data_IF_724120487602
#
_entry.id   IF_724120487602
#
_cell.length_a   1.000
_cell.length_b   1.000
_cell.length_c   1.000
_cell.angle_alpha   90.00
_cell.angle_beta   90.00
_cell.angle_gamma   90.00
#
_symmetry.space_group_name_H-M   'P 1'
#
loop_
_entity.id
_entity.type
_entity.pdbx_description
1 polymer ?
#
# COMPACT_ATOMS: atom_id res chain seq x y z
N UNK A 1 -7.52 3.13 10.52
CA UNK A 1 -7.54 2.27 11.14
C UNK A 1 -5.14 1.60 10.82
N UNK A 2 -4.93 0.93 11.60
CA UNK A 2 -3.75 0.46 11.06
C UNK A 2 -2.77 -0.01 9.90
N UNK A 3 -4.11 -0.40 9.44
CA UNK A 3 -3.47 -1.58 7.90
C UNK A 3 -4.05 -0.38 6.30
N UNK A 4 -3.80 1.40 7.18
CA UNK A 4 -4.86 2.19 6.24
C UNK A 4 -3.69 2.15 4.55
N UNK A 5 -2.27 2.34 5.64
CA UNK A 5 -1.04 2.35 4.29
C UNK A 5 -0.75 1.12 3.69
N UNK A 6 -1.36 -0.18 3.87
CA UNK A 6 -1.51 -1.41 3.16
C UNK A 6 -2.51 -1.19 2.20
N UNK A 7 -3.33 -0.69 2.98
CA UNK A 7 -4.71 -0.59 1.94
C UNK A 7 -4.67 0.37 0.53
N UNK A 8 -3.93 2.13 0.99
CA UNK A 8 -3.66 2.68 0.20
C UNK A 8 -2.36 2.12 -1.13
N UNK A 9 -1.58 1.23 -0.25
CA UNK A 9 -1.01 0.89 -1.61
C UNK A 9 -1.12 -0.30 -2.11
N UNK A 10 -2.18 -1.26 -1.71
CA UNK A 10 -3.39 -1.97 -2.49
C UNK A 10 -4.54 -1.22 -3.51
N UNK A 11 -4.71 -0.53 -3.37
CA UNK A 11 -5.43 0.52 -4.13
C UNK A 11 -5.09 1.27 -5.43
N UNK A 12 -3.74 1.87 -5.04
CA UNK A 12 -2.98 2.23 -6.05
C UNK A 12 -2.41 0.83 -7.26
N UNK A 13 -1.62 -0.24 -6.93
CA UNK A 13 -1.77 -1.46 -7.66
C UNK A 13 -3.00 -1.79 -7.92
N UNK A 14 -4.15 -1.75 -7.56
CA UNK A 14 -5.61 -1.91 -8.16
C UNK A 14 -5.98 -0.98 -9.05
N UNK A 15 -5.99 0.17 -9.01
CA UNK A 15 -6.33 1.48 -10.51
C UNK A 15 -5.35 0.90 -11.06
N UNK A 16 -3.79 1.12 -11.03
CA UNK A 16 -2.98 0.52 -12.02
C UNK A 16 -3.34 -0.60 -12.61
N UNK A 17 -3.49 -1.54 -12.44
CA UNK A 17 -3.94 -2.78 -13.09
C UNK A 17 -4.76 -3.11 -13.92
N UNK A 18 -6.31 -2.13 -13.27
CA UNK A 18 -7.71 -2.03 -13.54
C UNK A 18 -7.82 -1.04 -15.08
N UNK A 19 -7.26 -0.07 -15.13
CA UNK A 19 -6.43 0.91 -16.24
C UNK A 19 -5.83 0.30 -17.12
N UNK A 20 -4.97 -0.99 -17.25
CA UNK A 20 -4.52 -1.61 -17.67
C UNK A 20 -5.42 -2.86 -18.40
N UNK A 21 -6.51 -3.30 -17.60
CA UNK A 21 -7.17 -4.02 -18.05
C UNK A 21 -8.51 -3.34 -18.75
N UNK A 22 -8.52 -1.88 -18.36
CA UNK A 22 -9.13 -1.11 -19.50
C UNK A 22 -9.03 -0.65 -20.88
N UNK A 23 -7.47 -1.14 -21.00
CA UNK A 23 -6.79 -0.35 -22.04
C UNK A 23 -7.33 -1.63 -22.96
N UNK A 24 -6.74 -2.89 -22.76
CA UNK A 24 -6.83 -3.86 -23.44
C UNK A 24 -8.29 -4.51 -23.68
N UNK A 25 -9.48 -4.18 -22.77
CA UNK A 25 -10.58 -4.43 -23.57
C UNK A 25 -10.87 -4.30 -24.93
N UNK A 26 -11.74 -5.59 -25.10
CA UNK A 26 -12.11 -5.74 -26.55
C UNK A 26 -13.46 -5.39 -26.83
N UNK A 27 -13.87 -4.87 -28.27
CA UNK A 27 -15.11 -4.10 -28.64
C UNK A 27 -16.33 -5.07 -28.71
N UNK A 28 -17.26 -4.61 -27.68
CA UNK A 28 -18.52 -6.02 -27.20
C UNK A 28 -17.92 -6.72 -26.24
N UNK A 29 -16.86 -6.95 -25.38
CA UNK A 29 -16.16 -7.37 -24.24
C UNK A 29 -16.87 -6.11 -22.82
N UNK A 30 -16.88 -6.74 -21.93
CA UNK A 30 -17.06 -5.90 -20.63
C UNK A 30 -15.65 -6.64 -19.40
N UNK A 31 -15.23 -5.91 -19.10
CA UNK A 31 -14.02 -6.28 -18.09
C UNK A 31 -15.12 -7.24 -16.94
N UNK A 32 -14.10 -8.86 -16.39
CA UNK A 32 -15.27 -10.01 -15.86
C UNK A 32 -15.04 -9.41 -14.37
N UNK A 33 -16.11 -9.42 -14.07
CA UNK A 33 -16.62 -8.64 -12.61
C UNK A 33 -15.77 -10.04 -11.51
N UNK A 34 -15.07 -9.46 -10.92
CA UNK A 34 -14.30 -10.26 -9.91
C UNK A 34 -15.00 -11.32 -8.95
N UNK A 35 -14.91 -12.50 -8.46
CA UNK A 35 -15.53 -13.18 -7.50
C UNK A 35 -16.40 -12.57 -6.35
N UNK A 36 -17.69 -12.77 -6.25
CA UNK A 36 -17.98 -12.05 -5.01
C UNK A 36 -17.70 -12.24 -3.58
N UNK A 37 -16.16 -13.08 -3.38
CA UNK A 37 -15.72 -13.24 -2.15
C UNK A 37 -14.79 -12.01 -2.03
N UNK A 38 -14.61 -11.74 -3.35
CA UNK A 38 -13.72 -10.64 -3.28
C UNK A 38 -14.42 -8.96 -3.50
N UNK A 39 -15.57 -9.38 -2.69
CA UNK A 39 -16.32 -7.59 -2.09
C UNK A 39 -16.16 -7.29 -1.44
N UNK A 40 -15.77 -7.70 -0.10
CA UNK A 40 -15.44 -7.07 0.91
C UNK A 40 -13.70 -6.55 1.09
N UNK A 41 -13.40 -7.31 0.73
CA UNK A 41 -11.86 -7.17 0.26
C UNK A 41 -11.96 -5.43 -0.39
N UNK A 42 -12.32 -4.90 -1.58
CA UNK A 42 -12.61 -4.39 -2.34
C UNK A 42 -12.89 -3.20 -2.01
N UNK A 43 -14.37 -3.45 -0.70
CA UNK A 43 -14.68 -1.78 -0.24
C UNK A 43 -13.84 -1.67 0.80
N UNK A 44 -13.01 -2.70 1.51
CA UNK A 44 -12.26 -2.09 2.09
C UNK A 44 -11.24 -0.99 1.58
N UNK A 45 -10.74 -1.24 0.55
CA UNK A 45 -9.80 -0.81 -0.02
C UNK A 45 -10.05 0.70 -0.64
N UNK A 46 -11.50 0.85 -0.96
CA UNK A 46 -12.35 1.90 -1.20
C UNK A 46 -12.49 2.67 -0.16
N UNK A 47 -12.58 2.14 0.77
CA UNK A 47 -13.00 3.40 2.52
C UNK A 47 -11.79 3.06 3.13
N UNK A 48 -10.49 2.76 3.33
CA UNK A 48 -9.67 2.88 3.51
C UNK A 48 -8.19 3.03 2.66
N UNK A 49 -8.24 2.69 1.67
CA UNK A 49 -6.88 2.37 0.92
C UNK A 49 -7.45 4.00 -0.08
N UNK A 50 -8.38 4.20 -0.66
CA UNK A 50 -8.08 5.24 -1.70
C UNK A 50 -7.91 7.02 -0.52
N UNK A 51 -8.36 6.90 0.67
CA UNK A 51 -8.06 8.62 1.25
C UNK A 51 -6.33 8.66 1.84
N UNK A 52 -5.73 7.55 1.16
CA UNK A 52 -4.23 7.57 2.09
C UNK A 52 -3.26 7.43 0.75
N UNK A 53 -4.09 7.29 -0.68
CA UNK A 53 -3.22 6.76 -1.11
C UNK A 53 -2.69 7.97 -1.54
N UNK A 54 -2.80 9.28 -1.74
CA UNK A 54 -1.85 10.80 -1.36
C UNK A 54 -1.05 10.16 -0.69
N UNK A 55 -1.00 10.03 0.74
CA UNK A 55 -0.42 9.66 1.52
C UNK A 55 1.16 8.90 1.26
N UNK A 56 0.78 7.79 0.85
CA UNK A 56 1.72 6.46 0.74
C UNK A 56 2.57 7.53 -1.01
N UNK A 57 1.71 7.75 -1.70
CA UNK A 57 2.92 8.63 -2.85
C UNK A 57 3.85 9.92 -2.26
N UNK A 58 3.22 10.33 -1.27
CA UNK A 58 4.43 11.38 -0.46
C UNK A 58 5.37 10.78 0.21
N UNK A 59 5.25 9.86 0.86
CA UNK A 59 6.10 9.11 1.20
C UNK A 59 6.93 8.64 0.24
N UNK A 60 6.94 7.80 -0.71
CA UNK A 60 7.93 7.28 -1.40
C UNK A 60 8.95 8.77 -2.07
N UNK A 61 7.75 9.61 -2.80
CA UNK A 61 8.47 10.87 -3.14
C UNK A 61 9.36 11.30 -2.12
N UNK A 62 9.08 11.61 -0.82
CA UNK A 62 9.72 12.49 0.13
C UNK A 62 11.02 12.00 0.25
N UNK A 63 10.99 10.36 0.76
CA UNK A 63 12.31 9.57 0.58
C UNK A 63 13.30 9.63 -0.11
N UNK A 64 12.75 9.54 -1.58
CA UNK A 64 13.51 9.46 -2.98
C UNK A 64 14.00 10.69 -3.32
N UNK A 65 13.55 11.45 -2.86
CA UNK A 65 13.96 13.03 -2.99
C UNK A 65 14.94 14.20 -1.78
N UNK A 66 14.81 12.85 -0.78
CA UNK A 66 16.22 12.98 0.25
C UNK A 66 17.12 12.60 -0.24
N UNK A 67 17.07 11.09 -0.50
CA UNK A 67 18.23 10.41 -0.97
C UNK A 67 18.89 10.89 -1.83
N UNK A 68 18.08 11.62 -3.15
CA UNK A 68 18.78 12.35 -4.24
C UNK A 68 19.33 13.87 -4.03
N UNK A 69 19.37 14.65 -2.85
CA UNK A 69 19.84 15.67 -2.37
C UNK A 69 20.94 14.80 -1.35
N UNK A 70 20.50 14.21 -0.28
CA UNK A 70 22.30 14.19 0.52
C UNK A 70 23.27 13.86 -0.65
N UNK A 71 22.46 12.56 -1.18
CA UNK A 71 23.82 11.83 -2.25
C UNK A 71 24.59 13.03 -3.07
N UNK A 72 24.06 14.24 -3.10
CA UNK A 72 24.97 15.31 -4.04
C UNK A 72 26.08 16.20 -2.80
N UNK A 73 25.44 15.61 -1.86
CA UNK A 73 26.93 16.37 -1.10
C UNK A 73 27.68 15.56 0.10
N UNK A 74 26.91 13.81 0.22
CA UNK A 74 27.49 12.76 1.12
C UNK A 74 27.87 11.55 -0.13
N UNK A 75 28.37 10.71 0.26
CA UNK A 75 28.78 9.68 -0.71
C UNK A 75 28.11 8.48 0.33
N UNK A 76 27.46 9.20 1.60
CA UNK A 76 26.28 8.18 2.33
C UNK A 76 24.64 8.72 2.52
N UNK A 77 23.82 7.60 2.10
CA UNK A 77 22.32 8.06 2.92
C UNK A 77 22.49 8.06 4.62
N UNK A 78 21.66 8.49 4.84
CA UNK A 78 21.30 8.97 6.78
C UNK A 78 21.15 7.52 6.83
N UNK A 79 21.50 7.01 8.36
CA UNK A 79 20.95 5.97 8.52
C UNK A 79 19.85 5.98 9.37
N UNK A 80 18.64 5.58 8.53
CA UNK A 80 17.38 5.69 8.86
C UNK A 80 16.97 4.38 9.56
N UNK A 81 16.79 4.89 10.46
CA UNK A 81 15.93 4.24 11.77
C UNK A 81 14.73 3.66 11.30
N UNK A 82 13.29 4.59 11.34
CA UNK A 82 12.22 4.76 11.66
C UNK A 82 11.61 6.02 10.85
N UNK A 83 10.46 5.89 10.26
CA UNK A 83 9.43 7.20 9.97
C UNK A 83 8.07 7.11 10.98
N UNK A 84 7.82 8.58 10.85
CA UNK A 84 6.68 8.66 11.51
C UNK A 84 5.97 9.23 10.76
N UNK A 85 4.12 8.58 10.11
CA UNK A 85 3.47 9.04 9.57
C UNK A 85 2.30 10.06 10.16
N UNK A 86 2.02 11.33 9.92
CA UNK A 86 0.67 11.82 9.59
C UNK A 86 0.64 12.23 8.67
N UNK A 87 -1.61 12.62 8.29
CA UNK A 87 -1.76 12.95 7.38
C UNK A 87 -1.15 13.99 6.30
N UNK A 88 -0.13 14.81 6.95
CA UNK A 88 -0.08 15.88 6.56
C UNK A 88 1.52 15.98 6.88
N UNK A 89 1.77 15.06 7.37
CA UNK A 89 3.71 15.70 7.50
C UNK A 89 4.54 14.06 7.56
N UNK A 90 5.78 14.04 7.46
CA UNK A 90 6.28 12.98 7.76
C UNK A 90 7.66 13.27 8.68
N UNK A 91 8.09 12.63 9.64
CA UNK A 91 9.07 12.65 10.54
C UNK A 91 10.10 11.59 10.25
N UNK A 92 11.16 11.59 9.77
CA UNK A 92 12.08 10.79 9.40
C UNK A 92 13.17 11.10 11.17
N UNK A 93 13.65 9.52 11.32
CA UNK A 93 14.52 8.98 12.53
C UNK A 93 15.58 8.75 12.17
N UNK A 94 16.89 9.24 12.33
CA UNK A 94 18.30 9.16 12.46
C UNK A 94 18.72 8.10 13.69
N UNK A 95 19.46 7.26 13.43
CA UNK A 95 20.87 7.19 14.31
C UNK A 95 21.30 7.51 14.52
N UNK A 96 22.33 8.66 14.09
CA UNK A 96 23.04 9.36 14.18
C UNK A 96 22.63 10.84 13.98
N UNK A 97 23.79 12.37 14.42
CA UNK A 97 23.45 13.44 14.06
C UNK A 97 23.33 13.77 12.86
N UNK A 98 22.73 13.13 11.54
CA UNK A 98 23.13 14.03 10.13
C UNK A 98 22.39 15.28 10.26
N UNK A 99 22.97 16.12 9.17
CA UNK A 99 22.02 17.42 8.92
C UNK A 99 21.28 17.19 7.20
N UNK A 100 20.30 17.46 7.54
CA UNK A 100 19.61 17.52 6.17
C UNK A 100 19.54 18.63 5.55
N UNK A 101 19.63 19.84 6.26
CA UNK A 101 19.08 21.16 5.52
C UNK A 101 17.56 21.29 5.34
N UNK A 102 17.21 22.55 4.90
CA UNK A 102 15.85 22.69 3.88
C UNK A 102 15.70 22.20 2.99
N UNK A 103 14.14 22.14 2.93
CA UNK A 103 12.81 22.19 3.98
C UNK A 103 12.56 21.55 4.79
N UNK A 104 13.47 20.62 5.32
CA UNK A 104 13.73 19.65 6.45
C UNK A 104 13.84 19.69 7.68
N UNK A 105 12.99 20.27 8.71
CA UNK A 105 13.03 21.09 10.50
C UNK A 105 12.95 20.22 11.22
N UNK A 106 14.59 19.94 12.15
CA UNK A 106 14.92 19.52 12.96
C UNK A 106 14.15 19.58 14.31
N UNK A 107 14.00 18.01 14.54
CA UNK A 107 13.10 18.28 15.79
C UNK A 107 13.85 18.68 17.03
N UNK A 108 13.65 19.16 17.90
CA UNK A 108 14.29 19.49 18.85
C UNK A 108 15.43 18.89 20.01
N UNK A 109 16.25 18.45 20.11
CA UNK A 109 16.48 17.66 20.87
C UNK A 109 16.83 15.80 20.44
N UNK A 110 16.74 15.85 18.91
CA UNK A 110 16.58 14.08 18.32
C UNK A 110 16.60 14.25 17.46
N UNK A 111 17.16 13.47 16.75
CA UNK A 111 18.06 13.08 15.48
C UNK A 111 16.69 12.49 14.39
N UNK A 112 15.82 13.67 14.85
CA UNK A 112 13.95 13.44 13.83
C UNK A 112 14.32 15.08 12.73
N UNK A 113 14.05 14.62 11.93
CA UNK A 113 13.69 15.65 10.76
C UNK A 113 12.41 15.44 10.03
N UNK A 114 11.74 16.24 10.43
CA UNK A 114 10.06 16.88 9.92
C UNK A 114 9.92 17.76 8.60
N UNK A 115 9.16 16.96 7.58
CA UNK A 115 8.49 17.86 6.45
C UNK A 115 7.04 17.76 6.78
N UNK A 116 6.27 18.44 5.55
CA UNK A 116 4.80 18.67 5.59
C UNK A 116 4.24 18.38 4.00
N UNK A 117 3.46 18.33 3.89
CA UNK A 117 2.46 18.22 2.41
C UNK A 117 2.71 19.53 2.12
N UNK A 118 2.84 20.68 2.57
CA UNK A 118 2.44 21.89 2.07
C UNK A 118 4.02 22.44 1.64
N UNK A 119 4.97 21.52 2.17
CA UNK A 119 6.68 22.29 1.46
C UNK A 119 6.56 21.98 -0.09
N UNK A 120 7.03 22.96 -0.84
CA UNK A 120 7.39 22.72 -2.06
C UNK A 120 8.22 21.07 -2.39
N UNK A 121 7.72 20.49 -3.21
CA UNK A 121 8.72 19.21 -3.55
C UNK A 121 9.75 19.57 -4.26
N UNK A 122 9.66 20.70 -5.01
CA UNK A 122 11.47 21.26 -5.57
C UNK A 122 12.20 21.11 -4.32
N UNK A 123 12.10 22.23 -3.24
CA UNK A 123 12.78 22.51 -2.18
C UNK A 123 13.01 21.04 -1.63
N UNK A 124 12.71 19.82 -1.57
CA UNK A 124 13.09 18.80 -1.07
C UNK A 124 14.04 17.78 -1.95
N UNK A 125 14.16 18.02 -2.93
CA UNK A 125 15.29 17.58 -4.19
C UNK A 125 14.58 17.17 -5.36
N UNK A 126 15.17 16.84 -6.18
CA UNK A 126 15.36 16.09 -7.72
C UNK A 126 14.34 14.64 -7.29
N UNK A 127 13.22 14.78 -7.78
CA UNK A 127 12.76 13.42 -8.15
C UNK A 127 13.27 12.45 -9.39
N UNK A 128 13.63 10.88 -8.81
CA UNK A 128 14.05 9.85 -9.98
C UNK A 128 12.92 9.30 -9.79
N UNK A 129 11.85 9.10 -10.57
CA UNK A 129 10.86 7.69 -10.48
C UNK A 129 11.23 6.49 -10.64
N UNK A 130 11.30 6.61 -11.61
CA UNK A 130 12.19 4.99 -11.98
C UNK A 130 13.71 4.51 -11.35
N UNK A 131 13.88 5.22 -10.31
CA UNK A 131 15.24 4.99 -9.84
C UNK A 131 15.31 3.83 -8.74
N UNK A 132 15.49 3.31 -8.12
CA UNK A 132 16.29 2.36 -7.16
C UNK A 132 15.42 3.02 -5.65
N UNK A 133 14.66 2.42 -4.74
CA UNK A 133 14.36 2.65 -3.85
C UNK A 133 15.49 2.63 -2.60
N UNK A 134 15.44 4.67 -1.86
CA UNK A 134 16.36 4.47 -0.78
C UNK A 134 16.52 3.25 0.07
N UNK A 135 15.34 3.11 0.52
CA UNK A 135 15.11 2.17 2.05
C UNK A 135 13.75 1.41 1.47
N UNK A 136 13.85 0.54 0.75
CA UNK A 136 12.75 -0.82 0.72
C UNK A 136 12.52 -1.55 1.37
N UNK A 137 13.00 -1.89 2.51
CA UNK A 137 12.70 -2.74 3.98
C UNK A 137 12.12 -1.81 4.40
N UNK A 138 11.48 -0.40 4.19
CA UNK A 138 10.86 0.23 4.82
C UNK A 138 9.10 -0.02 5.44
N UNK A 139 8.91 -0.89 6.36
CA UNK A 139 7.72 -1.58 6.39
C UNK A 139 6.94 -1.05 7.60
N UNK A 140 5.49 -0.52 7.66
CA UNK A 140 4.47 -0.22 8.47
C UNK A 140 4.53 -1.18 9.44
N UNK A 141 4.29 -0.90 10.78
CA UNK A 141 4.21 -1.62 11.81
C UNK A 141 3.14 -1.75 12.60
N UNK A 142 2.66 -0.33 12.89
CA UNK A 142 1.77 -0.20 13.86
C UNK A 142 1.11 1.59 13.71
N UNK A 143 0.01 1.95 14.21
CA UNK A 143 0.24 3.70 14.78
C UNK A 143 0.41 3.67 16.02
N UNK A 144 0.34 5.03 16.57
CA UNK A 144 0.51 5.31 18.21
C UNK A 144 -0.81 5.87 18.43
N UNK A 145 -0.98 6.11 19.53
CA UNK A 145 -2.14 6.54 20.23
C UNK A 145 -2.62 7.87 19.61
N UNK A 146 -1.37 8.38 19.45
CA UNK A 146 -2.20 9.62 18.47
C UNK A 146 -2.53 9.67 16.99
N UNK A 147 -2.26 8.34 16.34
CA UNK A 147 -2.70 7.94 15.40
C UNK A 147 -1.92 7.87 14.20
N UNK A 148 -0.59 8.74 14.46
CA UNK A 148 0.19 8.36 13.64
C UNK A 148 1.32 7.03 13.37
N UNK A 149 1.30 6.76 11.82
CA UNK A 149 1.83 5.33 11.67
C UNK A 149 3.36 5.31 11.44
N UNK A 150 4.11 4.49 12.22
CA UNK A 150 5.39 3.88 12.06
C UNK A 150 5.74 3.03 11.54
N UNK A 151 6.59 3.32 10.43
CA UNK A 151 7.35 2.70 9.77
C UNK A 151 8.67 2.30 10.10
N UNK A 152 8.89 1.27 10.15
CA UNK A 152 10.51 1.13 10.59
C UNK A 152 11.31 -0.08 9.27
N UNK A 153 12.72 0.80 9.06
CA UNK A 153 13.50 0.66 8.34
C UNK A 153 13.92 -1.10 8.75
N UNK A 154 13.33 -2.25 8.51
CA UNK A 154 13.83 -3.56 8.61
C UNK A 154 15.72 -3.69 8.11
N UNK A 155 16.06 -3.16 7.11
CA UNK A 155 17.16 -3.60 6.88
C UNK A 155 18.65 -2.81 7.68
N UNK A 156 18.28 -1.26 8.44
CA UNK A 156 18.51 -1.08 9.92
C UNK A 156 18.94 -2.03 10.76
N UNK A 157 17.76 -2.78 11.34
CA UNK A 157 18.14 -3.97 12.18
C UNK A 157 18.64 -4.96 12.02
N UNK A 158 18.90 -5.35 10.38
CA UNK A 158 18.99 -6.91 9.91
C UNK A 158 18.66 -8.18 10.42
N UNK A 159 18.49 -8.05 11.43
CA UNK A 159 17.86 -9.08 12.15
C UNK A 159 16.75 -9.09 13.12
N UNK A 160 15.32 -9.38 12.94
CA UNK A 160 13.91 -9.18 14.08
C UNK A 160 13.52 -10.06 14.40
N UNK A 161 13.16 -10.67 15.38
CA UNK A 161 12.03 -11.60 15.94
C UNK A 161 10.96 -11.38 16.27
N UNK A 162 9.72 -11.91 15.88
CA UNK A 162 8.64 -11.67 16.56
C UNK A 162 7.84 -12.39 17.21
N UNK A 163 7.63 -11.70 18.52
CA UNK A 163 7.47 -12.40 19.81
C UNK A 163 5.71 -12.57 20.20
N UNK A 164 5.47 -13.21 21.11
CA UNK A 164 3.87 -12.77 21.77
C UNK A 164 3.45 -13.75 21.47
N UNK A 165 1.97 -13.43 21.21
CA UNK A 165 0.59 -14.25 21.10
C UNK A 165 1.05 -14.67 19.66
N UNK A 166 0.63 -16.02 19.44
CA UNK A 166 0.70 -16.71 18.55
C UNK A 166 0.13 -16.29 17.38
N UNK A 167 -1.48 -15.87 17.37
CA UNK A 167 -2.52 -15.27 16.09
C UNK A 167 -1.34 -14.01 15.41
N UNK A 168 -1.40 -12.72 16.43
CA UNK A 168 -1.21 -11.98 16.29
C UNK A 168 0.62 -11.95 15.76
N UNK A 169 1.07 -12.45 16.09
CA UNK A 169 2.72 -12.65 15.53
C UNK A 169 2.86 -13.39 13.91
N UNK A 170 1.74 -13.95 13.88
CA UNK A 170 2.02 -14.35 12.43
C UNK A 170 0.79 -13.42 11.88
N UNK A 171 -0.02 -13.13 11.85
CA UNK A 171 -0.71 -11.82 11.23
C UNK A 171 -0.03 -10.50 10.62
N UNK A 172 0.75 -10.49 12.03
CA UNK A 172 2.05 -9.50 11.90
C UNK A 172 2.85 -9.56 10.06
N UNK A 173 4.05 -10.92 10.92
CA UNK A 173 5.06 -11.09 9.84
C UNK A 173 3.94 -11.60 8.71
N UNK A 174 2.46 -11.55 8.16
CA UNK A 174 2.15 -11.77 7.27
C UNK A 174 1.88 -10.28 6.75
N UNK A 175 1.62 -9.50 7.51
CA UNK A 175 1.84 -8.04 7.02
C UNK A 175 3.01 -7.29 6.66
N UNK A 176 3.96 -7.68 7.51
CA UNK A 176 4.96 -7.12 6.77
C UNK A 176 5.28 -7.52 5.35
N UNK A 177 4.97 -9.17 4.98
CA UNK A 177 5.46 -9.40 3.89
C UNK A 177 4.55 -8.72 2.42
N UNK A 178 3.13 -8.73 2.93
CA UNK A 178 2.20 -8.12 2.08
C UNK A 178 2.43 -6.34 1.84
N UNK A 179 3.33 -6.11 2.97
CA UNK A 179 3.32 -4.92 2.54
C UNK A 179 4.83 -4.41 1.88
N UNK A 180 5.71 -5.15 2.50
CA UNK A 180 7.01 -5.53 1.11
C UNK A 180 6.28 -6.26 -0.34
N UNK A 181 5.62 -6.64 -0.49
CA UNK A 181 5.06 -7.18 -1.67
C UNK A 181 4.41 -5.64 -2.48
N UNK A 182 3.62 -4.78 -1.60
CA UNK A 182 2.31 -4.08 -2.45
C UNK A 182 3.09 -2.25 -2.28
N UNK A 183 3.93 -2.27 -1.51
CA UNK A 183 4.43 -0.62 -1.41
C UNK A 183 5.20 -0.04 -2.42
N UNK A 184 5.19 1.30 -2.81
CA UNK A 184 5.58 1.50 -3.76
C UNK A 184 7.03 1.77 -3.44
N UNK A 185 7.86 2.08 -2.32
CA UNK A 185 8.91 2.26 -2.17
C UNK A 185 10.04 0.44 -1.80
N UNK A 186 8.87 -0.19 -2.26
CA UNK A 186 9.43 -1.70 -2.10
C UNK A 186 9.73 -2.33 -3.20
N UNK A 187 9.25 -1.51 -4.27
CA UNK A 187 8.89 -2.33 -5.77
C UNK A 187 10.26 -3.32 -6.31
N UNK A 188 11.59 -3.01 -5.67
CA UNK A 188 12.86 -3.37 -5.90
C UNK A 188 13.54 -4.28 -5.07
N UNK A 189 12.41 -4.96 -3.95
CA UNK A 189 12.68 -6.11 -2.88
C UNK A 189 12.13 -7.44 -3.06
N UNK A 190 13.16 -8.18 -3.33
CA UNK A 190 12.68 -9.46 -2.86
C UNK A 190 12.40 -10.15 -1.82
N UNK A 191 11.28 -11.23 -2.08
CA UNK A 191 10.88 -11.52 -0.55
C UNK A 191 11.08 -12.99 -0.59
N UNK A 192 11.28 -13.57 0.49
CA UNK A 192 11.58 -14.76 0.68
C UNK A 192 10.68 -15.29 1.69
N UNK A 193 10.04 -16.36 1.28
CA UNK A 193 8.91 -16.73 2.31
C UNK A 193 9.20 -18.14 2.73
N UNK A 194 10.20 -18.36 3.73
CA UNK A 194 10.64 -20.04 4.51
C UNK A 194 9.54 -20.68 4.69
N UNK A 195 8.60 -21.66 4.31
CA UNK A 195 7.73 -22.32 4.81
C UNK A 195 6.44 -21.41 5.52
N UNK A 196 6.21 -20.41 5.14
CA UNK A 196 5.15 -19.33 5.96
C UNK A 196 4.59 -19.02 4.78
N UNK A 197 3.51 -18.30 4.88
CA UNK A 197 2.71 -17.64 4.06
C UNK A 197 2.57 -17.49 2.43
N UNK A 198 2.20 -18.92 2.01
CA UNK A 198 2.58 -19.33 0.85
C UNK A 198 1.56 -18.29 0.05
N UNK A 199 0.63 -18.42 0.72
CA UNK A 199 -0.82 -17.32 0.35
C UNK A 199 -0.38 -16.09 -0.48
N UNK A 200 0.74 -15.14 -0.19
CA UNK A 200 1.27 -14.17 -0.72
C UNK A 200 1.98 -13.98 -2.03
N UNK A 201 1.95 -14.85 -2.24
CA UNK A 201 3.12 -14.91 -3.38
C UNK A 201 2.24 -14.28 -4.63
N UNK A 202 0.98 -14.49 -4.56
CA UNK A 202 0.27 -14.01 -5.89
C UNK A 202 0.10 -12.40 -5.94
N UNK A 203 0.44 -11.76 -4.73
CA UNK A 203 0.54 -10.24 -4.61
C UNK A 203 1.49 -9.46 -5.77
N UNK A 204 2.67 -10.47 -5.61
CA UNK A 204 3.72 -10.05 -6.81
C UNK A 204 4.68 -11.05 -6.80
N UNK A 205 4.15 -11.56 -7.62
CA UNK A 205 4.90 -13.27 -8.38
C UNK A 205 6.19 -13.38 -8.79
N UNK A 206 6.55 -12.07 -9.07
CA UNK A 206 7.98 -11.43 -9.74
C UNK A 206 8.98 -11.72 -8.83
N UNK A 207 8.57 -11.39 -7.26
CA UNK A 207 9.39 -10.94 -6.33
C UNK A 207 9.37 -12.04 -5.10
N UNK A 208 7.98 -12.18 -4.73
CA UNK A 208 7.48 -12.64 -4.03
C UNK A 208 7.56 -14.52 -4.18
N UNK A 209 8.31 -15.28 -3.59
CA UNK A 209 8.50 -16.29 -3.43
C UNK A 209 8.50 -17.07 -2.26
N UNK A 210 7.82 -18.52 -2.10
CA UNK A 210 7.62 -19.44 -1.38
C UNK A 210 8.80 -20.79 -1.20
N UNK A 211 9.43 -20.83 -0.42
CA UNK A 211 10.39 -21.91 -0.35
C UNK A 211 9.53 -22.36 0.56
N UNK A 212 9.56 -24.32 0.36
CA UNK A 212 9.28 -25.47 1.34
C UNK A 212 10.20 -25.77 2.57
N UNK A 213 11.60 -25.35 2.09
CA UNK A 213 12.66 -25.77 2.97
C UNK A 213 13.84 -24.90 2.88
N UNK A 214 14.99 -25.14 2.98
CA UNK A 214 16.28 -24.80 3.73
C UNK A 214 16.88 -23.95 2.32
N UNK A 215 16.53 -24.37 0.75
CA UNK A 215 17.04 -24.12 -0.06
C UNK A 215 17.16 -22.24 -0.51
N UNK A 216 16.05 -21.50 0.07
CA UNK A 216 15.82 -20.57 0.11
C UNK A 216 16.50 -19.14 1.05
N UNK A 217 16.90 -19.93 1.99
CA UNK A 217 18.10 -19.36 3.21
C UNK A 217 19.29 -19.42 2.76
N UNK A 218 19.80 -20.67 1.90
CA UNK A 218 21.20 -21.43 1.39
C UNK A 218 21.14 -20.15 0.12
N UNK A 219 20.20 -19.75 -0.64
CA UNK A 219 20.25 -18.70 -1.69
C UNK A 219 20.58 -17.71 -1.12
N UNK A 220 20.19 -17.08 -0.35
CA UNK A 220 19.58 -15.86 0.46
C UNK A 220 21.15 -15.43 1.12
N UNK A 221 21.53 -16.58 1.49
CA UNK A 221 23.35 -16.69 2.31
C UNK A 221 24.25 -16.00 1.22
N UNK A 222 24.48 -17.13 0.33
CA UNK A 222 25.07 -16.75 -0.51
C UNK A 222 24.92 -15.41 -1.37
N UNK A 223 23.53 -14.70 -1.87
CA UNK A 223 23.33 -13.50 -2.50
C UNK A 223 24.09 -12.49 -1.37
N UNK A 224 23.98 -12.55 -0.21
CA UNK A 224 24.31 -11.62 0.99
C UNK A 224 25.87 -11.70 1.28
N UNK A 225 26.66 -12.67 0.82
CA UNK A 225 27.71 -12.56 0.86
C UNK A 225 28.30 -11.81 -0.18
N UNK A 226 27.58 -12.10 -1.79
CA UNK A 226 28.32 -11.88 -2.84
C UNK A 226 27.84 -10.10 -2.92
N UNK A 227 26.73 -9.78 -2.36
CA UNK A 227 26.70 -8.31 -2.22
C UNK A 227 27.78 -7.75 -1.58
N UNK A 228 28.04 -8.14 -0.24
CA UNK A 228 28.99 -7.70 0.52
C UNK A 228 30.33 -7.50 -0.06
N UNK A 229 30.83 -8.65 -0.61
CA UNK A 229 31.77 -8.65 -1.46
C UNK A 229 32.33 -7.66 -2.85
N UNK A 230 31.19 -7.67 -3.08
CA UNK A 230 31.20 -6.27 -4.27
C UNK A 230 30.69 -4.67 -3.63
N UNK A 231 30.60 -4.82 -2.67
CA UNK A 231 30.74 -3.59 -1.66
C UNK A 231 32.23 -3.30 -1.02
N UNK A 232 32.48 -4.15 -0.99
CA UNK A 232 33.59 -4.12 -0.87
C UNK A 232 35.15 -3.49 -2.00
N UNK A 233 34.55 -5.02 -3.22
CA UNK A 233 35.36 -4.08 -4.06
C UNK A 233 35.00 -2.90 -4.69
N UNK A 234 33.72 -2.40 -4.78
CA UNK A 234 33.26 -1.18 -5.08
C UNK A 234 33.83 -0.18 -4.29
N UNK A 235 34.29 -0.04 -2.73
CA UNK A 235 34.74 0.62 -1.74
C UNK A 235 33.54 1.47 -1.16
N UNK A 236 32.22 0.78 -1.41
CA UNK A 236 30.91 1.53 -1.02
C UNK A 236 31.02 1.30 0.27
N UNK A 237 30.43 2.72 0.75
CA UNK A 237 30.05 2.45 2.56
C UNK A 237 29.07 1.50 2.84
N UNK A 238 28.08 1.17 2.20
CA UNK A 238 26.83 0.37 2.45
C UNK A 238 25.88 0.04 1.44
N UNK A 239 25.17 -0.90 1.49
CA UNK A 239 24.13 -1.05 0.21
C UNK A 239 22.97 -0.33 -0.01
N UNK A 240 22.40 0.66 1.23
CA UNK A 240 21.28 1.24 0.80
C UNK A 240 21.71 2.77 0.14
N UNK A 241 22.96 2.91 0.05
CA UNK A 241 24.19 4.17 -0.51
C UNK A 241 24.29 3.69 -1.93
N UNK A 242 25.02 2.57 -2.26
CA UNK A 242 25.55 1.84 -3.18
C UNK A 242 24.18 1.82 -4.21
N UNK A 243 22.92 0.94 -3.35
CA UNK A 243 21.87 1.38 -4.35
C UNK A 243 21.28 2.37 -5.36
N UNK A 244 21.48 3.35 -4.54
CA UNK A 244 21.01 4.64 -5.18
C UNK A 244 21.60 5.30 -6.06
N UNK A 245 23.06 5.25 -5.46
CA UNK A 245 24.27 5.77 -6.43
C UNK A 245 24.82 5.03 -7.92
N UNK A 246 24.37 3.76 -8.05
CA UNK A 246 24.84 3.08 -9.29
C UNK A 246 23.29 2.10 -9.32
N UNK A 247 22.45 3.20 -9.36
CA UNK A 247 20.92 2.68 -9.99
C UNK A 247 20.68 1.61 -11.37
N UNK A 248 22.06 1.69 -11.93
CA UNK A 248 21.46 0.51 -12.96
C UNK A 248 22.43 -0.75 -12.76
N UNK A 249 23.09 -1.05 -12.16
CA UNK A 249 23.06 -1.98 -11.29
C UNK A 249 22.51 -3.04 -10.50
N UNK A 250 22.16 -4.31 -11.11
CA UNK A 250 21.16 -5.77 -10.67
C UNK A 250 21.91 -5.65 -9.51
N UNK A 251 22.91 -5.72 -9.11
CA UNK A 251 23.78 -6.55 -7.97
C UNK A 251 23.70 -5.74 -6.36
N UNK A 252 22.70 -4.50 -6.27
CA UNK A 252 22.31 -4.10 -4.97
C UNK A 252 20.70 -4.30 -4.94
N UNK A 253 20.34 -5.48 -5.12
CA UNK A 253 18.92 -6.26 -4.97
C UNK A 253 18.94 -6.13 -3.44
N UNK A 254 17.76 -5.89 -2.99
CA UNK A 254 17.57 -5.58 -1.44
C UNK A 254 16.83 -6.98 -1.56
N UNK A 255 16.91 -8.02 -0.15
CA UNK A 255 16.41 -8.99 0.43
C UNK A 255 15.67 -8.96 1.81
N UNK A 256 14.52 -9.43 1.66
CA UNK A 256 13.43 -9.82 2.79
C UNK A 256 13.05 -11.57 2.88
N UNK A 257 14.12 -12.04 4.26
CA UNK A 257 13.29 -13.47 4.46
C UNK A 257 13.08 -13.59 5.55
N UNK A 258 11.52 -14.05 5.14
CA UNK A 258 10.24 -14.22 6.38
C UNK A 258 10.31 -15.93 6.59
N UNK A 259 10.27 -16.18 7.97
CA UNK A 259 10.51 -17.70 8.58
C UNK A 259 10.11 -17.69 9.56
N UNK A 260 9.62 -19.13 10.48
CA UNK A 260 9.19 -19.60 11.50
C UNK A 260 10.33 -20.10 11.78
N UNK A 261 10.37 -20.16 13.29
CA UNK A 261 11.94 -20.16 14.35
C UNK A 261 11.26 -21.65 13.88
N UNK A 262 12.18 -22.71 14.18
CA UNK A 262 12.64 -24.11 14.36
C UNK A 262 13.98 -24.72 15.36
N UNK A 263 13.95 -25.82 15.80
CA UNK A 263 14.97 -26.32 16.46
C UNK A 263 16.31 -26.61 15.38
N UNK A 264 16.32 -26.52 14.28
CA UNK A 264 17.36 -26.97 13.08
C UNK A 264 18.24 -26.42 12.96
N UNK A 265 17.95 -24.63 13.63
CA UNK A 265 19.02 -23.76 13.51
C UNK A 265 19.52 -23.37 11.58
N UNK A 266 18.05 -23.73 11.01
CA UNK A 266 18.00 -23.72 9.26
C UNK A 266 18.27 -21.75 9.35
N UNK A 267 18.37 -21.19 9.91
CA UNK A 267 18.98 -19.34 10.01
C UNK A 267 19.96 -19.36 10.49
N UNK A 268 20.77 -19.83 11.44
CA UNK A 268 22.22 -19.35 11.97
C UNK A 268 22.78 -18.84 11.08
N UNK A 269 23.24 -19.27 10.00
CA UNK A 269 24.22 -18.58 8.88
C UNK A 269 23.62 -17.65 8.65
N UNK A 270 22.37 -17.36 8.58
CA UNK A 270 22.05 -16.17 8.01
C UNK A 270 22.33 -14.92 8.97
N UNK A 271 21.61 -15.49 9.72
CA UNK A 271 21.54 -14.22 10.95
C UNK A 271 22.84 -13.77 11.56
N UNK A 272 23.65 -14.65 11.43
CA UNK A 272 25.36 -14.56 11.91
C UNK A 272 25.95 -13.65 10.78
N UNK A 273 25.25 -13.87 9.74
CA UNK A 273 26.33 -12.79 8.68
C UNK A 273 25.54 -11.55 8.94
N UNK A 274 23.95 -11.41 8.67
CA UNK A 274 23.32 -10.22 8.67
C UNK A 274 23.81 -9.30 10.00
N UNK A 275 23.64 -9.87 11.14
CA UNK A 275 24.25 -8.91 12.29
C UNK A 275 26.12 -8.89 12.47
N UNK A 276 26.65 -9.72 11.51
CA UNK A 276 28.54 -9.40 11.87
C UNK A 276 28.66 -8.21 10.89
N UNK A 277 27.52 -7.92 9.68
CA UNK A 277 27.86 -7.18 8.13
C UNK A 277 27.02 -6.59 8.40
N UNK A 278 26.72 -5.22 9.09
CA UNK A 278 25.08 -4.63 9.34
C UNK A 278 25.13 -3.54 7.92
N UNK A 279 24.44 -3.70 7.25
CA UNK A 279 23.81 -2.74 6.43
C UNK A 279 25.15 -3.07 4.99
N UNK A 280 25.44 -3.90 4.87
CA UNK A 280 26.84 -4.91 3.86
C UNK A 280 26.30 -6.00 3.25
N UNK A 281 24.73 -6.62 3.67
CA UNK A 281 24.12 -7.47 2.79
C UNK A 281 22.87 -7.60 1.98
N UNK A 282 22.49 -5.90 2.05
CA UNK A 282 21.12 -5.88 2.03
C UNK A 282 19.94 -6.59 2.05
N UNK A 283 20.05 -7.24 3.24
CA UNK A 283 19.15 -8.35 3.64
C UNK A 283 18.54 -7.75 4.81
N UNK A 284 17.41 -7.97 4.89
CA UNK A 284 16.29 -8.10 6.32
C UNK A 284 15.91 -9.93 6.80
N UNK A 285 16.52 -10.00 7.89
CA UNK A 285 15.80 -11.44 8.43
C UNK A 285 14.36 -11.39 9.40
N UNK A 286 13.34 -11.52 9.12
CA UNK A 286 12.47 -11.93 10.16
C UNK A 286 11.80 -13.42 10.40
N UNK A 287 12.64 -13.53 11.87
CA UNK A 287 11.93 -14.79 12.31
C UNK A 287 10.83 -14.61 13.44
N UNK A 288 9.58 -15.48 12.91
CA UNK A 288 8.22 -15.63 13.64
C UNK A 288 8.71 -16.63 14.79
N UNK A 289 9.09 -16.11 16.05
CA UNK A 289 9.07 -17.34 17.03
C UNK A 289 7.97 -16.66 18.75
N UNK A 290 6.57 -16.84 17.99
CA UNK A 290 5.77 -16.54 19.27
C UNK A 290 6.04 -16.98 20.76
N UNK A 291 6.71 -18.17 21.07
CA UNK A 291 7.23 -18.34 22.26
C UNK A 291 8.00 -17.92 22.62
N UNK A 292 9.50 -17.31 21.38
CA UNK A 292 10.54 -16.48 22.02
C UNK A 292 11.48 -17.45 22.62
N UNK A 293 11.62 -18.74 21.89
CA UNK A 293 12.33 -19.76 21.79
C UNK A 293 14.07 -19.34 21.79
N UNK A 294 13.78 -18.50 20.67
CA UNK A 294 15.42 -17.70 20.25
C UNK A 294 14.94 -16.62 20.37
N UNK A 295 14.79 -15.19 20.85
CA UNK A 295 15.41 -14.07 19.98
C UNK A 295 16.18 -13.42 19.80
N UNK A 296 16.90 -12.89 18.57
CA UNK A 296 17.56 -12.46 18.15
C UNK A 296 17.38 -11.50 17.31
N UNK A 297 18.50 -10.29 16.83
CA UNK A 297 18.20 -9.28 16.47
C UNK A 297 17.12 -8.45 17.77
N UNK A 298 15.78 -7.06 17.09
CA UNK A 298 15.48 -6.57 17.54
C UNK A 298 14.07 -7.10 17.67
N UNK A 299 13.57 -7.16 19.06
CA UNK A 299 12.22 -7.56 19.40
C UNK A 299 10.91 -7.04 18.66
N UNK A 300 10.33 -7.59 18.60
CA UNK A 300 8.92 -7.16 17.82
C UNK A 300 7.88 -7.86 18.79
N UNK A 301 6.79 -7.56 19.79
CA UNK A 301 6.33 -8.19 21.08
C UNK A 301 5.11 -8.16 20.67
N UNK A 302 3.98 -9.03 19.70
CA UNK A 302 2.93 -8.70 19.67
C UNK A 302 1.83 -9.15 21.11
N UNK A 303 1.09 -8.21 21.36
CA UNK A 303 0.11 -8.87 22.35
C UNK A 303 -1.34 -9.08 22.50
N UNK A 304 -1.81 -9.50 22.96
CA UNK A 304 -3.05 -10.86 22.75
C UNK A 304 -4.24 -9.28 22.73
N UNK A 305 -3.66 -8.17 23.13
CA UNK A 305 -4.67 -6.99 23.00
C UNK A 305 -4.42 -6.28 21.36
N UNK A 306 -3.96 -6.68 21.04
CA UNK A 306 -3.52 -6.32 19.40
C UNK A 306 -2.67 -5.16 19.34
N UNK A 307 -2.09 -5.00 20.55
CA UNK A 307 -0.50 -3.90 20.54
C UNK A 307 0.56 -4.49 19.69
N UNK A 308 1.61 -3.90 19.19
CA UNK A 308 2.86 -4.20 19.18
C UNK A 308 3.96 -3.42 20.08
N UNK A 309 4.57 -3.87 20.40
CA UNK A 309 5.83 -3.31 21.40
C UNK A 309 7.30 -3.96 20.88
N UNK A 310 8.01 -2.58 21.11
CA UNK A 310 9.57 -2.83 20.34
C UNK A 310 10.44 -1.84 21.61
N UNK A 311 10.59 -2.67 22.02
CA UNK A 311 11.43 -2.35 23.62
C UNK A 311 12.70 -1.49 23.24
N UNK A 312 13.65 -1.92 22.47
CA UNK A 312 14.89 -1.48 21.77
C UNK A 312 14.32 0.14 21.42
N UNK A 313 12.90 0.22 21.25
CA UNK A 313 12.92 1.61 20.28
C UNK A 313 11.91 2.32 21.96
N UNK A 314 11.55 1.93 22.54
CA UNK A 314 10.44 2.18 23.62
C UNK A 314 9.11 3.10 22.52
N UNK A 315 8.53 1.92 21.35
CA UNK A 315 7.20 2.15 20.88
C UNK A 315 6.58 1.29 21.71
N UNK A 316 5.28 1.66 21.75
CA UNK A 316 4.10 0.98 22.08
C UNK A 316 2.69 0.99 20.63
N UNK A 317 2.93 0.44 20.29
CA UNK A 317 1.57 0.62 18.85
C UNK A 317 -0.03 0.18 18.80
N UNK A 318 -0.77 0.30 18.34
CA UNK A 318 -1.38 -0.65 17.73
C UNK A 318 -1.28 -1.45 16.80
N UNK A 319 -0.81 -2.30 16.74
CA UNK A 319 0.15 -3.19 15.93
C UNK A 319 -1.00 -3.52 14.32
N UNK A 320 0.11 -3.67 13.32
CA UNK A 320 -0.53 -4.47 12.36
C UNK A 320 -0.76 -5.97 12.29
N UNK A 321 -2.07 -5.95 11.21
CA UNK A 321 -2.00 -7.40 11.17
C UNK A 321 -3.11 -7.59 9.78
N UNK A 322 -2.52 -9.14 9.65
CA UNK A 322 -3.73 -9.48 8.17
C UNK A 322 -3.56 -10.86 8.17
N UNK A 323 -5.15 -11.24 8.70
CA UNK A 323 -5.34 -12.98 8.15
C UNK A 323 -5.07 -13.61 7.12
N UNK A 324 -4.79 -14.97 6.91
CA UNK A 324 -4.71 -15.36 5.54
C UNK A 324 -5.97 -15.43 4.94
N UNK A 325 -6.91 -15.39 5.39
CA UNK A 325 -8.21 -15.09 4.68
C UNK A 325 -8.26 -13.53 4.16
N UNK A 326 -7.94 -12.52 4.50
CA UNK A 326 -7.64 -11.55 4.03
C UNK A 326 -6.39 -11.23 2.86
N UNK A 327 -5.56 -11.90 3.52
CA UNK A 327 -4.56 -11.83 2.73
C UNK A 327 -4.35 -12.68 0.76
N UNK A 328 -5.45 -13.60 0.91
CA UNK A 328 -5.97 -14.52 0.35
C UNK A 328 -7.07 -13.81 -0.86
N UNK A 329 -8.35 -12.72 -0.12
CA UNK A 329 -8.40 -12.33 -0.41
C UNK A 329 -8.26 -11.01 -1.45
N UNK A 330 -7.13 -10.72 -1.12
CA UNK A 330 -6.02 -9.48 -1.73
C UNK A 330 -5.79 -10.12 -2.91
N UNK A 331 -5.21 -10.76 -2.15
CA UNK A 331 -4.65 -11.97 -3.78
C UNK A 331 -5.74 -12.10 -5.13
N UNK A 332 -7.11 -12.64 -4.93
CA UNK A 332 -7.94 -13.05 -5.70
C UNK A 332 -8.07 -11.41 -6.06
N UNK A 333 -8.52 -10.39 -5.56
CA UNK A 333 -8.80 -8.99 -6.14
C UNK A 333 -7.86 -9.09 -7.01
N UNK A 334 -6.86 -8.71 -6.99
CA UNK A 334 -5.19 -8.64 -7.54
C UNK A 334 -5.40 -9.27 -9.04
N UNK A 335 -5.42 -10.33 -8.73
CA UNK A 335 -5.21 -11.69 -9.92
C UNK A 335 -6.73 -11.16 -10.64
N UNK A 336 -7.90 -11.46 -10.61
CA UNK A 336 -8.57 -11.04 -11.33
C UNK A 336 -8.79 -9.63 -11.96
N UNK A 337 -8.11 -8.51 -11.35
CA UNK A 337 -7.67 -7.20 -12.30
C UNK A 337 -6.36 -7.10 -12.91
N UNK A 338 -5.36 -8.57 -12.90
CA UNK A 338 -5.04 -8.59 -14.39
C UNK A 338 -5.72 -9.93 -15.18
N UNK A 339 -6.82 -10.42 -14.87
CA UNK A 339 -7.03 -10.51 -16.25
C UNK A 339 -8.16 -9.66 -17.37
N UNK A 340 -7.11 -10.05 -18.43
CA UNK A 340 -7.25 -9.45 -19.94
C UNK A 340 -8.01 -9.93 -20.47
N UNK A 341 -8.46 -11.10 -20.15
CA UNK A 341 -9.77 -12.11 -21.28
C UNK A 341 -10.80 -10.99 -21.25
N UNK A 342 -11.47 -10.63 -20.83
CA UNK A 342 -12.76 -9.88 -20.51
C UNK A 342 -13.97 -10.86 -20.48
N UNK A 343 -15.56 -10.31 -20.44
CA UNK A 343 -16.49 -11.24 -20.75
C UNK A 343 -17.18 -10.63 -21.72
N UNK A 344 -17.94 -11.39 -22.51
CA UNK A 344 -18.60 -11.02 -23.85
C UNK A 344 -20.01 -10.12 -23.09
N UNK A 345 -20.64 -8.90 -23.27
CA UNK A 345 -21.49 -8.14 -23.15
C UNK A 345 -22.63 -9.19 -23.40
N UNK A 346 -23.13 -9.56 -22.14
CA UNK A 346 -24.58 -10.17 -22.40
C UNK A 346 -25.15 -9.84 -23.19
N UNK A 347 -26.28 -10.28 -24.37
CA UNK A 347 -27.40 -9.40 -24.92
C UNK A 347 -28.19 -8.96 -23.98
N UNK A 348 -28.47 -7.58 -24.26
CA UNK A 348 -29.71 -7.26 -23.58
C UNK A 348 -30.66 -7.90 -23.75
N UNK A 349 -31.18 -8.53 -22.66
CA UNK A 349 -32.88 -9.07 -22.21
C UNK A 349 -33.32 -8.25 -22.85
N UNK A 350 -34.34 -8.42 -23.63
CA UNK A 350 -35.59 -7.71 -23.84
C UNK A 350 -36.33 -7.39 -22.95
N UNK A 351 -36.29 -6.74 -21.78
CA UNK A 351 -37.30 -6.82 -20.68
C UNK A 351 -38.93 -6.41 -21.12
N UNK A 352 -39.63 -7.69 -21.11
CA UNK A 352 -40.44 -7.89 -21.38
C UNK A 352 -41.60 -6.70 -21.98
N UNK A 353 -41.96 -6.48 -23.53
CA UNK A 353 -42.67 -5.01 -23.59
C UNK A 353 -42.36 -3.98 -24.25
N UNK A 354 -41.60 -3.13 -24.05
CA UNK A 354 -40.70 -2.26 -24.90
C UNK A 354 -39.34 -1.69 -24.90
N UNK A 355 -39.20 -1.97 -26.64
CA UNK A 355 -37.63 -1.72 -26.90
C UNK A 355 -37.36 -0.58 -26.38
N UNK A 356 -36.32 -0.02 -26.12
CA UNK A 356 -35.65 1.49 -25.53
C UNK A 356 -35.97 2.09 -26.49
N UNK A 357 -36.11 1.82 -27.64
CA UNK A 357 -36.61 2.99 -29.43
C UNK A 357 -38.18 3.41 -28.66
N UNK A 358 -38.70 2.81 -28.17
CA UNK A 358 -40.09 3.22 -27.14
C UNK A 358 -40.22 4.50 -26.68
N UNK A 359 -38.96 4.96 -25.93
CA UNK A 359 -38.64 5.75 -25.04
C UNK A 359 -37.56 6.89 -26.07
N UNK A 360 -37.32 6.78 -27.00
CA UNK A 360 -36.39 7.80 -27.63
C UNK A 360 -37.01 7.93 -28.90
N UNK A 361 -36.90 9.27 -29.41
CA UNK A 361 -37.41 9.85 -30.61
C UNK A 361 -36.20 9.46 -31.69
N UNK A 362 -36.23 9.60 -32.75
CA UNK A 362 -35.36 9.12 -34.37
C UNK A 362 -33.79 9.96 -33.90
N UNK A 363 -33.49 10.75 -33.06
CA UNK A 363 -31.84 11.32 -32.71
C UNK A 363 -31.86 10.68 -30.99
N UNK A 364 -32.16 9.34 -30.93
CA UNK A 364 -31.53 8.95 -29.75
C UNK A 364 -32.49 9.52 -28.28
N UNK A 365 -32.82 10.77 -28.44
CA UNK A 365 -32.87 11.34 -27.24
C UNK A 365 -34.10 10.74 -26.66
N UNK A 366 -34.44 10.82 -25.22
CA UNK A 366 -35.67 10.36 -24.24
C UNK A 366 -36.63 11.30 -24.97
N UNK A 367 -37.75 10.90 -25.35
CA UNK A 367 -39.07 11.84 -25.75
C UNK A 367 -39.05 12.31 -24.57
N UNK A 368 -39.94 13.61 -24.80
CA UNK A 368 -40.69 14.27 -23.78
C UNK A 368 -41.15 14.07 -22.69
N UNK A 369 -42.40 12.90 -23.21
CA UNK A 369 -43.11 12.34 -21.71
C UNK A 369 -42.41 11.46 -21.16
N UNK A 370 -41.14 11.13 -21.15
CA UNK A 370 -40.26 10.71 -20.29
C UNK A 370 -39.07 11.52 -19.94
N UNK A 371 -38.68 12.62 -19.98
CA UNK A 371 -38.07 13.71 -19.07
C UNK A 371 -39.27 14.30 -17.74
N UNK A 372 -38.06 14.23 -16.63
CA UNK A 372 -38.99 14.39 -15.68
C UNK A 372 -38.88 16.26 -15.87
N UNK A 373 -40.43 17.15 -15.51
CA UNK A 373 -40.32 18.21 -15.52
C UNK A 373 -39.62 19.10 -15.16
N UNK A 374 -38.70 19.62 -15.74
CA UNK A 374 -37.39 20.72 -14.85
C UNK A 374 -38.38 22.13 -14.63
N UNK A 375 -39.19 21.76 -13.63
CA UNK A 375 -40.07 23.23 -13.46
C UNK A 375 -39.01 23.20 -11.73
N UNK A 376 -38.60 24.74 -11.67
CA UNK A 376 -37.61 25.14 -10.80
C UNK A 376 -38.99 26.41 -10.28
N UNK A 377 -40.18 26.29 -10.84
CA UNK A 377 -41.10 26.79 -9.62
C UNK A 377 -42.50 26.52 -9.45
N UNK A 378 -42.72 25.41 -8.86
CA UNK A 378 -43.54 24.65 -8.40
C UNK A 378 -44.97 25.09 -8.42
N UNK A 379 -45.52 24.92 -9.93
CA UNK A 379 -46.65 25.11 -9.96
C UNK A 379 -47.21 24.14 -10.76
N UNK A 380 -48.15 23.40 -10.43
CA UNK A 380 -48.71 22.04 -10.91
C UNK A 380 -49.28 22.05 -11.97
N UNK A 381 -49.04 20.61 -13.07
CA UNK A 381 -50.59 20.41 -13.84
C UNK A 381 -50.97 19.10 -13.49
N UNK A 382 -52.07 18.83 -12.87
CA UNK A 382 -52.63 17.51 -12.67
C UNK A 382 -52.15 16.36 -13.92
N UNK A 383 -51.39 15.62 -13.96
CA UNK A 383 -51.69 14.36 -14.79
C UNK A 383 -51.97 13.02 -13.83
N UNK A 384 -53.02 12.80 -13.95
CA UNK A 384 -52.96 11.05 -13.21
C UNK A 384 -52.00 10.12 -13.71
N UNK A 385 -51.22 9.79 -12.90
CA UNK A 385 -50.48 8.55 -13.18
C UNK A 385 -51.24 7.54 -12.15
N UNK A 386 -51.72 6.81 -12.31
CA UNK A 386 -51.70 5.71 -11.44
C UNK A 386 -50.59 4.92 -11.11
N UNK A 387 -50.05 4.99 -10.20
CA UNK A 387 -48.73 4.00 -9.92
C UNK A 387 -49.47 3.42 -8.31
N UNK A 388 -49.04 1.91 -8.33
CA UNK A 388 -49.56 1.11 -7.54
C UNK A 388 -48.84 1.18 -6.35
N UNK A 389 -49.86 1.66 -4.75
CA UNK A 389 -48.83 1.83 -3.92
C UNK A 389 -47.90 0.75 -2.94
N UNK A 390 -46.86 0.47 -2.47
CA UNK A 390 -46.31 -0.31 -2.36
C UNK A 390 -46.59 -0.68 -0.93
N UNK A 391 -46.59 -1.94 -0.49
CA UNK A 391 -47.18 -2.72 0.65
C UNK A 391 -47.07 -1.93 2.04
N UNK A 392 -47.43 -1.32 3.01
CA UNK A 392 -46.88 -0.28 4.06
C UNK A 392 -46.21 -1.31 4.85
N UNK A 393 -45.74 -2.55 4.83
CA UNK A 393 -44.98 -3.32 5.80
C UNK A 393 -43.45 -2.93 5.12
N UNK A 394 -42.96 -2.96 4.54
CA UNK A 394 -41.82 -2.42 3.52
C UNK A 394 -41.20 -1.22 4.44
N UNK A 395 -42.11 -0.18 4.00
CA UNK A 395 -41.72 1.17 4.17
C UNK A 395 -41.41 1.30 6.31
N UNK A 396 -41.63 0.36 7.16
CA UNK A 396 -41.58 0.41 8.56
C UNK A 396 -40.73 0.16 9.14
N UNK A 397 -40.23 -1.07 8.43
CA UNK A 397 -38.23 -1.39 8.18
C UNK A 397 -37.25 -0.58 7.71
N UNK A 398 -37.07 -0.17 6.56
CA UNK A 398 -36.68 0.95 6.49
C UNK A 398 -36.58 2.13 6.87
N UNK A 399 -37.63 3.04 7.75
CA UNK A 399 -37.40 4.08 8.52
C UNK A 399 -36.83 3.92 10.02
N UNK A 400 -36.90 2.28 10.33
CA UNK A 400 -35.92 2.26 11.85
C UNK A 400 -34.94 2.53 11.66
N UNK A 401 -33.92 1.77 10.36
CA UNK A 401 -32.39 2.05 10.37
C UNK A 401 -31.76 3.03 10.24
N UNK A 402 -32.69 4.10 9.90
CA UNK A 402 -32.25 5.58 9.23
C UNK A 402 -32.27 7.02 10.49
N UNK A 403 -33.19 6.42 11.92
CA UNK A 403 -33.09 6.73 13.20
C UNK A 403 -32.05 6.94 13.82
N UNK A 404 -31.22 6.09 14.17
CA UNK A 404 -29.95 4.96 14.58
C UNK A 404 -28.74 5.73 14.19
N UNK A 405 -28.61 6.02 12.95
CA UNK A 405 -26.96 7.14 12.11
C UNK A 405 -27.14 8.41 12.30
N UNK A 406 -28.26 9.04 12.87
CA UNK A 406 -28.54 10.64 13.01
C UNK A 406 -27.33 10.69 14.55
N UNK A 407 -27.47 9.62 14.85
CA UNK A 407 -26.67 10.59 16.97
C UNK A 407 -25.49 10.36 16.87
N UNK A 408 -24.66 9.98 15.70
CA UNK A 408 -23.28 9.43 15.82
C UNK A 408 -22.24 10.59 14.72
N UNK A 409 -22.95 11.93 14.33
CA UNK A 409 -22.01 12.91 13.38
C UNK A 409 -22.03 14.51 14.82
N UNK A 410 -20.61 14.29 14.33
CA UNK A 410 -19.63 15.53 15.34
C UNK A 410 -20.32 17.25 14.25
N UNK A 411 -20.55 17.57 15.36
CA UNK A 411 -21.43 19.26 14.88
C UNK A 411 -19.67 20.43 13.90
N UNK A 412 -20.35 20.13 13.02
CA UNK A 412 -19.20 21.13 12.47
C UNK A 412 -19.80 22.76 11.76
N UNK A 413 -19.58 23.69 12.50
CA UNK A 413 -19.95 24.75 12.15
C UNK A 413 -20.12 25.33 10.96
N UNK A 414 -21.17 25.74 10.55
CA UNK A 414 -21.75 26.62 9.51
C UNK A 414 -21.11 27.89 8.75
N UNK A 415 -20.05 27.52 8.04
CA UNK A 415 -19.53 29.04 6.75
C UNK A 415 -18.85 28.24 5.54
N UNK A 416 -19.47 28.89 4.58
CA UNK A 416 -18.96 28.57 2.81
C UNK A 416 -20.05 27.29 2.63
N UNK A 417 -21.12 27.49 2.08
CA UNK A 417 -22.16 27.54 0.94
C UNK A 417 -21.24 28.08 0.25
N UNK A 418 -20.38 27.26 -1.46
CA UNK A 418 -20.23 28.23 -2.93
C UNK A 418 -20.50 26.83 -3.59
N UNK A 419 -21.65 27.04 -4.21
CA UNK A 419 -21.93 25.81 -5.57
C UNK A 419 -20.95 25.42 -6.27
N UNK A 420 -21.05 24.20 -6.75
CA UNK A 420 -19.75 24.02 -7.50
C UNK A 420 -20.86 22.33 -8.41
N UNK A 421 -21.42 22.52 -9.54
CA UNK A 421 -22.13 21.93 -10.65
C UNK A 421 -21.34 20.33 -10.85
N UNK A 422 -21.66 19.70 -10.44
CA UNK A 422 -21.34 18.37 -11.40
C UNK A 422 -21.11 18.15 -12.94
N UNK A 423 -20.28 18.22 -13.20
CA UNK A 423 -19.51 16.79 -14.42
C UNK A 423 -18.23 16.49 -14.48
N UNK A 424 -17.62 15.63 -14.07
CA UNK A 424 -16.63 14.80 -13.93
C UNK A 424 -16.01 14.48 -15.29
N UNK A 425 -15.05 14.95 -16.36
CA UNK A 425 -14.85 14.13 -17.31
C UNK A 425 -13.47 13.80 -17.25
N UNK A 426 -13.01 14.04 -15.58
CA UNK A 426 -11.47 14.17 -15.54
C UNK A 426 -10.84 12.88 -15.64
N UNK A 427 -11.36 11.50 -15.15
CA UNK A 427 -10.83 10.32 -14.64
C UNK A 427 -9.31 10.08 -15.99
N UNK A 428 -9.52 10.30 -16.64
CA UNK A 428 -8.68 9.88 -18.12
C UNK A 428 -7.11 10.87 -18.16
N UNK A 429 -7.47 12.09 -17.69
CA UNK A 429 -6.47 13.53 -17.51
C UNK A 429 -5.82 13.47 -16.59
N UNK A 430 -6.22 12.82 -15.34
CA UNK A 430 -5.49 12.76 -14.05
C UNK A 430 -4.47 11.22 -14.27
N UNK A 431 -4.78 10.19 -15.09
CA UNK A 431 -4.01 9.21 -14.89
C UNK A 431 -2.70 9.28 -16.05
N UNK A 432 -3.03 10.15 -16.91
CA UNK A 432 -1.75 10.85 -18.09
C UNK A 432 -0.59 11.96 -17.27
N UNK A 433 -1.34 12.42 -16.06
CA UNK A 433 -0.50 13.24 -15.62
C UNK A 433 0.75 12.48 -14.71
N UNK A 434 -0.18 11.55 -14.02
CA UNK A 434 0.55 10.35 -13.07
C UNK A 434 1.44 9.61 -13.41
N UNK A 435 1.10 9.12 -14.78
CA UNK A 435 2.15 7.82 -15.34
C UNK A 435 3.36 8.47 -16.50
N UNK A 436 2.71 9.26 -17.00
CA UNK A 436 4.02 9.61 -18.50
C UNK A 436 3.65 9.30 -19.41
N UNK A 437 3.72 9.62 -20.71
CA UNK A 437 3.87 9.35 -21.91
C UNK A 437 5.30 7.75 -22.36
N UNK A 438 4.02 6.57 -22.17
CA UNK A 438 5.08 5.39 -22.91
C UNK A 438 6.20 5.92 -23.89
N UNK A 439 7.33 6.03 -23.15
CA UNK A 439 8.49 5.92 -24.36
C UNK A 439 8.48 4.58 -25.34
N UNK A 440 8.50 5.11 -26.83
CA UNK A 440 8.79 3.97 -27.74
C UNK A 440 9.83 3.30 -27.31
N UNK A 441 9.75 2.03 -27.21
CA UNK A 441 10.83 1.33 -27.74
C UNK A 441 11.46 1.45 -28.83
N UNK A 442 12.96 1.54 -28.89
CA UNK A 442 13.21 0.96 -29.99
C UNK A 442 13.71 -0.21 -30.82
N UNK A 443 13.79 -0.71 -32.00
CA UNK A 443 13.47 -1.86 -32.20
C UNK A 443 14.36 -2.62 -32.45
#
# INVERSE_FOLDING_TARGET
GAGALLAGSLWLILLRRRAIQHHHRRPGFMIAMPPPATVPVEKTLIYEGRPIADVVTFIDEALRRLAATVLQRSDRLPPLIAVEVARSSLTVHLADATELGEPWRRLNGLNSWLITTADEPDLIGPLKPDGPAPWPHLTTLGADDTGHWWLLNLEQFGTLTVTGDDDYAHDLGRYIAAAAATNPWSRDLEIDLIGVFHELVGLSPSRCHHHADRTGVDDTVAAAVETADRLNEAKAPDAPSARVRDADDELWLSRMVLGQHDQSGMFDELIRLVDTMPLRTATAAIIIDPKGERRVGTELVATEDGRLRIPSLGLDLVGNGITAEEARGCVQLLQAADDLSGAPIPPMEHVDGQPWRDYCDAAGQLRKEFTLPRNPNGQGSEGTSTVPEPDQEVVAAAATTSADLAELAPVVPAAAQSSVEASDPTLDADLEEWFGPQGSRPK
#
